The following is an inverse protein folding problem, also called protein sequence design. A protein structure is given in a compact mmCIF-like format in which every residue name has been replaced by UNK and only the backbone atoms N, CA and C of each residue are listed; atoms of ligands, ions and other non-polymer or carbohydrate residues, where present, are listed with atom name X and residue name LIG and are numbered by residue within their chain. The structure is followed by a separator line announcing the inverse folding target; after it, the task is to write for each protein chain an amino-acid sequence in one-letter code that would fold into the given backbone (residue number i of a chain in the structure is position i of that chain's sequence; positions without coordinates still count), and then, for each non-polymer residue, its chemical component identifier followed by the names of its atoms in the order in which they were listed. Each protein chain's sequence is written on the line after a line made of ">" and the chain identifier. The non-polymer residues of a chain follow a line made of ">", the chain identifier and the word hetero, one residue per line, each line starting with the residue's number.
data_IF_626479290231
#
_entry.id   IF_626479290231
#
_cell.length_a   1.000
_cell.length_b   1.000
_cell.length_c   1.000
_cell.angle_alpha   90.00
_cell.angle_beta   90.00
_cell.angle_gamma   90.00
#
_symmetry.space_group_name_H-M   'P 1'
#
loop_
_entity.id
_entity.type
_entity.pdbx_description
1 polymer ?
#
# COMPACT_ATOMS: atom_id res chain seq x y z
N UNK A 1 -45.99 -0.84 -1.72
CA UNK A 1 -45.20 -1.82 -1.36
C UNK A 1 -44.72 -2.46 -3.18
N UNK A 2 -43.22 -2.67 -2.75
CA UNK A 2 -42.43 -3.44 -3.40
C UNK A 2 -42.85 -4.85 -4.02
N UNK A 3 -42.93 -5.21 -5.28
CA UNK A 3 -43.49 -6.36 -5.52
C UNK A 3 -42.74 -7.66 -5.37
N UNK A 4 -42.64 -9.16 -5.11
CA UNK A 4 -41.98 -9.97 -5.27
C UNK A 4 -40.84 -9.92 -6.12
N UNK A 5 -41.20 -9.56 -7.68
CA UNK A 5 -40.66 -9.49 -9.11
C UNK A 5 -39.34 -7.86 -8.86
N UNK A 6 -39.96 -7.05 -8.43
CA UNK A 6 -39.33 -5.84 -8.04
C UNK A 6 -38.03 -6.09 -7.10
N UNK A 7 -38.33 -6.62 -5.79
CA UNK A 7 -37.04 -7.35 -5.11
C UNK A 7 -35.98 -8.44 -5.72
N UNK A 8 -36.66 -9.27 -6.23
CA UNK A 8 -35.99 -10.16 -6.84
C UNK A 8 -35.37 -9.69 -8.24
N UNK A 9 -35.34 -8.99 -8.64
CA UNK A 9 -34.56 -7.52 -10.18
C UNK A 9 -33.81 -7.15 -8.94
N UNK A 10 -33.90 -6.31 -7.67
CA UNK A 10 -33.38 -5.63 -7.25
C UNK A 10 -31.63 -6.56 -6.78
N UNK A 11 -32.11 -7.41 -5.92
CA UNK A 11 -31.27 -8.83 -5.79
C UNK A 11 -30.49 -8.97 -6.71
N UNK A 12 -30.52 -9.53 -7.80
CA UNK A 12 -29.86 -9.90 -9.29
C UNK A 12 -28.94 -8.73 -9.41
N UNK A 13 -29.11 -7.36 -9.49
CA UNK A 13 -28.79 -6.44 -10.13
C UNK A 13 -27.52 -6.22 -9.10
N UNK A 14 -27.87 -6.21 -7.35
CA UNK A 14 -27.06 -6.27 -6.27
C UNK A 14 -25.59 -7.33 -6.38
N UNK A 15 -26.18 -8.43 -6.88
CA UNK A 15 -24.87 -9.38 -7.03
C UNK A 15 -24.17 -9.25 -8.35
N UNK A 16 -24.92 -8.89 -9.44
CA UNK A 16 -24.22 -8.46 -10.69
C UNK A 16 -23.29 -7.45 -10.69
N UNK A 17 -22.99 -6.60 -10.19
CA UNK A 17 -22.82 -5.53 -9.67
C UNK A 17 -21.55 -6.00 -8.79
N UNK A 18 -21.67 -6.55 -7.53
CA UNK A 18 -20.89 -7.09 -6.40
C UNK A 18 -19.60 -8.11 -7.59
N UNK A 19 -20.46 -8.85 -8.35
CA UNK A 19 -19.83 -9.83 -9.45
C UNK A 19 -18.69 -9.03 -9.54
N UNK A 20 -18.82 -7.85 -10.72
CA UNK A 20 -18.01 -7.10 -11.41
C UNK A 20 -16.87 -6.49 -10.36
N UNK A 21 -17.53 -5.81 -9.60
CA UNK A 21 -16.35 -5.56 -8.64
C UNK A 21 -15.33 -6.12 -8.02
N UNK A 22 -15.47 -7.90 -7.56
CA UNK A 22 -15.02 -8.60 -7.20
C UNK A 22 -13.91 -8.93 -8.31
N UNK A 23 -14.27 -8.84 -9.19
CA UNK A 23 -13.77 -9.19 -11.08
C UNK A 23 -12.43 -8.00 -10.94
N UNK A 24 -12.93 -6.63 -10.83
CA UNK A 24 -12.02 -5.44 -10.86
C UNK A 24 -10.73 -5.68 -9.95
N UNK A 25 -11.23 -6.16 -8.82
CA UNK A 25 -10.11 -5.83 -7.54
C UNK A 25 -9.34 -7.52 -8.16
N UNK A 26 -9.83 -8.40 -7.95
CA UNK A 26 -8.97 -9.40 -8.72
C UNK A 26 -7.64 -9.21 -9.68
N UNK A 27 -8.76 -8.32 -11.38
CA UNK A 27 -7.69 -8.08 -12.21
C UNK A 27 -5.99 -7.05 -11.71
N UNK A 28 -6.74 -5.83 -10.60
CA UNK A 28 -5.34 -5.51 -10.01
C UNK A 28 -4.86 -5.88 -9.53
N UNK A 29 -5.15 -6.98 -8.47
CA UNK A 29 -4.56 -8.10 -7.69
C UNK A 29 -3.30 -8.65 -8.69
N UNK A 30 -3.48 -9.27 -9.60
CA UNK A 30 -3.24 -10.11 -10.79
C UNK A 30 -1.79 -9.40 -10.79
N UNK A 31 -2.72 -7.78 -11.69
CA UNK A 31 -1.52 -7.06 -12.06
C UNK A 31 -0.23 -6.68 -11.35
N UNK A 32 -0.83 -6.26 -10.14
CA UNK A 32 0.22 -6.03 -9.01
C UNK A 32 1.17 -7.34 -8.97
N UNK A 33 0.08 -8.17 -8.81
CA UNK A 33 1.13 -9.64 -7.83
C UNK A 33 2.58 -9.90 -9.66
N UNK A 34 1.91 -9.71 -10.64
CA UNK A 34 2.67 -10.14 -12.00
C UNK A 34 4.02 -8.81 -11.97
N UNK A 35 3.45 -7.43 -11.27
CA UNK A 35 4.75 -6.54 -11.62
C UNK A 35 5.66 -6.74 -10.04
N UNK A 36 5.32 -7.43 -9.18
CA UNK A 36 6.16 -8.12 -7.85
C UNK A 36 7.30 -8.81 -8.52
N UNK A 37 7.16 -9.91 -9.56
CA UNK A 37 7.86 -10.91 -9.81
C UNK A 37 9.08 -9.99 -10.24
N UNK A 38 8.64 -8.85 -11.13
CA UNK A 38 9.88 -8.13 -11.46
C UNK A 38 10.94 -7.54 -10.99
N UNK A 39 10.27 -7.08 -9.69
CA UNK A 39 11.43 -6.69 -8.88
C UNK A 39 11.44 -5.14 -8.75
N UNK A 40 10.05 -4.43 -9.27
CA UNK A 40 10.34 -3.38 -9.26
C UNK A 40 10.32 -1.85 -8.52
N UNK A 41 11.18 -1.20 -9.38
CA UNK A 41 11.33 0.16 -8.97
C UNK A 41 10.35 1.00 -8.93
N UNK A 42 9.66 1.35 -7.60
CA UNK A 42 8.85 2.41 -7.77
C UNK A 42 8.88 3.94 -7.27
N UNK A 43 8.25 4.49 -8.05
CA UNK A 43 8.33 6.58 -7.85
C UNK A 43 7.56 6.53 -6.88
N UNK A 44 7.61 8.17 -6.14
CA UNK A 44 7.04 8.60 -4.91
C UNK A 44 5.67 8.35 -5.68
N UNK A 45 4.68 9.03 -6.60
CA UNK A 45 3.80 8.52 -6.46
C UNK A 45 2.79 6.93 -6.45
N UNK A 46 3.71 6.29 -6.91
CA UNK A 46 3.19 5.02 -6.80
C UNK A 46 3.35 4.59 -5.02
N UNK A 47 4.23 5.16 -4.14
CA UNK A 47 4.17 4.96 -3.10
C UNK A 47 3.45 5.75 -2.09
N UNK A 48 2.92 4.81 -0.61
CA UNK A 48 2.09 5.28 0.16
C UNK A 48 2.88 5.46 1.56
N UNK A 49 3.06 6.69 2.33
CA UNK A 49 4.67 7.02 3.06
C UNK A 49 3.52 6.63 4.47
N UNK A 50 4.64 6.53 5.43
CA UNK A 50 4.40 6.68 6.70
C UNK A 50 4.21 8.28 7.11
N UNK A 51 3.27 8.95 8.21
CA UNK A 51 3.17 9.74 8.96
C UNK A 51 4.23 10.28 9.45
N UNK A 52 5.11 9.69 10.25
CA UNK A 52 6.32 9.85 11.08
C UNK A 52 7.56 8.91 10.96
N UNK A 53 7.33 7.79 10.94
CA UNK A 53 8.19 6.63 11.33
C UNK A 53 9.29 6.64 9.91
N UNK A 54 10.37 6.50 10.69
CA UNK A 54 11.43 6.84 9.31
C UNK A 54 12.30 5.24 9.78
N UNK A 55 12.95 4.66 8.46
CA UNK A 55 14.54 4.63 8.29
C UNK A 55 15.23 4.40 8.93
N UNK A 56 16.35 3.67 9.92
CA UNK A 56 17.41 4.16 10.09
C UNK A 56 18.51 5.10 9.29
N UNK A 57 18.36 4.64 7.89
CA UNK A 57 18.55 5.12 6.95
C UNK A 57 18.10 6.80 6.67
N UNK A 58 16.96 7.74 7.64
CA UNK A 58 16.51 8.52 7.32
C UNK A 58 15.55 8.65 6.13
N UNK A 59 15.09 8.00 5.20
CA UNK A 59 13.93 7.63 4.57
C UNK A 59 13.02 7.46 5.37
N UNK A 60 11.56 7.59 4.63
CA UNK A 60 10.16 7.01 5.23
C UNK A 60 10.30 6.11 5.47
N UNK A 61 9.54 4.94 5.97
CA UNK A 61 8.71 4.29 5.93
C UNK A 61 7.34 4.33 4.49
N UNK A 62 7.22 3.39 3.07
CA UNK A 62 6.47 3.38 2.80
C UNK A 62 6.16 1.94 2.28
N UNK A 63 4.53 1.76 1.63
CA UNK A 63 4.14 1.00 0.26
C UNK A 63 3.90 1.14 -0.82
N UNK A 64 4.14 0.40 -1.91
CA UNK A 64 3.52 0.38 -2.96
C UNK A 64 1.49 0.62 -2.82
N UNK A 65 1.06 1.74 -3.61
CA UNK A 65 -0.40 2.13 -3.55
C UNK A 65 -1.30 0.52 -4.46
N UNK A 66 -2.08 0.51 -3.95
CA UNK A 66 -3.26 -0.83 -4.56
C UNK A 66 -2.12 -2.24 -4.36
N UNK A 67 -1.54 -2.04 -2.93
CA UNK A 67 -1.44 -3.37 -2.73
C UNK A 67 -2.13 -4.53 -1.89
N UNK A 68 -2.21 -5.72 -1.74
CA UNK A 68 -2.88 -6.45 -0.53
C UNK A 68 -2.60 -6.28 0.74
N UNK A 69 -3.83 -6.71 1.22
CA UNK A 69 -3.76 -6.27 2.79
C UNK A 69 -2.62 -7.15 3.81
N UNK A 70 -1.98 -8.08 2.82
CA UNK A 70 -0.58 -9.30 3.40
C UNK A 70 -0.06 -8.38 3.42
N UNK A 71 0.19 -7.07 2.71
CA UNK A 71 1.63 -6.60 2.45
C UNK A 71 2.11 -5.83 3.95
N UNK A 72 3.35 -5.07 3.56
CA UNK A 72 4.03 -4.80 4.85
C UNK A 72 4.70 -3.28 4.41
N UNK A 73 5.05 -2.36 5.53
CA UNK A 73 6.30 -1.24 5.17
C UNK A 73 7.78 -1.71 5.02
N UNK A 74 8.05 -0.74 4.22
CA UNK A 74 9.30 -1.14 3.94
C UNK A 74 10.24 0.45 3.48
N UNK A 75 11.39 0.18 3.49
CA UNK A 75 12.19 1.50 3.67
C UNK A 75 11.94 1.93 2.47
N UNK A 76 11.44 3.27 2.17
CA UNK A 76 11.10 4.25 0.37
C UNK A 76 12.85 3.93 -0.43
N UNK A 77 13.80 4.40 0.38
CA UNK A 77 14.79 3.96 -0.16
C UNK A 77 15.34 2.52 -0.92
N UNK A 78 14.74 1.57 -0.24
CA UNK A 78 14.84 0.14 -0.80
C UNK A 78 13.76 0.10 -2.26
N UNK A 79 12.52 0.61 -1.73
CA UNK A 79 11.54 0.23 -2.64
C UNK A 79 11.84 1.56 -3.82
N UNK A 80 12.81 2.46 -4.12
CA UNK A 80 13.23 3.20 -4.83
C UNK A 80 14.54 3.22 -5.58
N UNK A 81 15.04 1.92 -5.13
CA UNK A 81 16.57 1.65 -5.54
C UNK A 81 17.32 2.54 -5.08
N UNK A 82 17.02 3.36 -4.22
CA UNK A 82 18.15 4.36 -3.79
C UNK A 82 19.00 4.17 -2.49
N UNK A 83 18.86 2.51 -2.31
CA UNK A 83 19.66 2.03 -0.77
C UNK A 83 21.14 2.24 -0.66
N UNK A 84 21.31 3.12 0.20
CA UNK A 84 22.94 3.47 0.87
C UNK A 84 23.42 1.96 1.50
N UNK A 85 24.24 1.05 0.81
CA UNK A 85 24.42 -0.11 1.77
C UNK A 85 25.27 0.15 3.43
N UNK A 86 25.76 1.19 3.50
CA UNK A 86 26.44 1.33 4.67
C UNK A 86 25.25 1.49 5.88
N UNK A 87 23.92 1.92 5.50
CA UNK A 87 23.34 1.75 6.55
C UNK A 87 22.40 0.36 6.94
N UNK A 88 22.46 -0.03 8.13
CA UNK A 88 21.46 -1.13 8.20
C UNK A 88 19.97 -0.39 8.15
N UNK A 89 19.08 -1.07 7.28
CA UNK A 89 17.48 -0.76 7.05
C UNK A 89 16.47 -1.60 7.49
N UNK A 90 15.79 -0.96 8.29
CA UNK A 90 14.95 -1.80 8.92
C UNK A 90 14.16 -2.91 7.72
N UNK A 91 13.70 -4.26 9.00
CA UNK A 91 13.52 -5.31 7.85
C UNK A 91 11.88 -4.83 7.60
N UNK A 92 10.91 -5.46 6.72
CA UNK A 92 10.05 -5.40 6.44
C UNK A 92 8.76 -5.87 7.45
N UNK A 93 8.00 -4.87 7.55
CA UNK A 93 7.22 -4.74 8.77
C UNK A 93 5.83 -4.75 8.44
N UNK A 94 5.28 -6.00 9.05
CA UNK A 94 3.61 -6.11 8.45
C UNK A 94 2.70 -4.99 8.63
N UNK A 95 1.93 -5.12 8.15
CA UNK A 95 1.10 -4.22 8.49
C UNK A 95 -0.09 -4.39 9.54
N UNK A 96 0.09 -5.45 10.18
CA UNK A 96 -0.52 -5.81 11.50
C UNK A 96 0.05 -5.26 13.01
N UNK A 97 1.49 -4.74 12.40
CA UNK A 97 1.90 -3.79 13.21
C UNK A 97 1.05 -2.42 12.93
N UNK A 98 0.23 -2.43 13.78
CA UNK A 98 -0.84 -1.45 14.22
C UNK A 98 -0.50 0.53 14.67
N UNK A 99 1.29 0.58 14.80
CA UNK A 99 1.91 1.60 15.72
C UNK A 99 2.73 2.51 14.04
N UNK A 100 2.34 1.93 13.15
CA UNK A 100 2.68 2.60 11.91
C UNK A 100 1.62 3.28 11.35
N UNK A 101 1.52 5.04 11.01
CA UNK A 101 0.33 5.24 10.70
C UNK A 101 0.64 5.61 9.48
N UNK A 102 -0.38 6.23 8.39
CA UNK A 102 -0.47 6.44 7.24
C UNK A 102 -0.29 8.15 6.98
N UNK A 103 0.39 8.31 5.59
CA UNK A 103 0.38 10.26 5.46
C UNK A 103 -1.28 10.27 5.53
N UNK A 104 -2.18 10.02 5.34
CA UNK A 104 -3.35 10.34 5.16
C UNK A 104 -4.44 9.80 6.83
N UNK A 105 -3.70 9.10 7.62
CA UNK A 105 -4.08 8.93 9.04
C UNK A 105 -3.64 9.89 10.05
N UNK A 106 -2.94 10.96 9.72
CA UNK A 106 -2.08 11.80 10.50
C UNK A 106 -1.52 13.13 9.43
N UNK A 107 -1.49 14.33 10.27
CA UNK A 107 -1.17 15.88 9.76
C UNK A 107 0.40 15.24 9.84
N UNK A 108 0.75 14.89 8.85
CA UNK A 108 2.52 14.25 8.04
C UNK A 108 2.58 13.52 7.37
N UNK A 109 3.54 13.75 6.87
CA UNK A 109 3.87 12.37 5.69
C UNK A 109 5.82 12.58 5.88
N UNK A 110 6.08 11.90 5.85
CA UNK A 110 7.27 11.62 5.50
C UNK A 110 7.74 10.91 3.92
N UNK A 111 7.18 11.51 3.01
CA UNK A 111 7.57 11.65 1.64
C UNK A 111 9.05 13.04 1.72
N UNK A 112 9.74 12.67 0.91
CA UNK A 112 10.59 13.14 0.47
C UNK A 112 11.40 13.69 1.63
N UNK A 113 11.28 12.80 3.27
CA UNK A 113 11.85 13.47 4.13
C UNK A 113 13.62 12.68 4.26
N UNK A 114 14.50 13.06 4.33
CA UNK A 114 15.25 12.48 4.88
C UNK A 114 16.42 12.97 6.11
N UNK A 115 15.99 11.96 7.11
CA UNK A 115 16.80 12.95 8.17
C UNK A 115 17.55 11.23 9.06
N UNK A 116 18.92 10.79 8.76
CA UNK A 116 19.47 10.02 9.17
C UNK A 116 19.80 10.35 10.29
N UNK A 117 19.50 9.06 11.37
CA UNK A 117 19.82 9.07 12.59
C UNK A 117 20.89 9.68 13.02
N UNK A 118 21.64 10.32 13.88
CA UNK A 118 22.88 11.08 14.58
C UNK A 118 23.36 9.73 14.92
N UNK A 119 24.50 9.21 14.51
CA UNK A 119 25.28 7.73 15.75
C UNK A 119 25.78 8.15 16.54
#
# INVERSE_FOLDING_TARGET
>A
MITKQELDNAVKQENEAQEIINQYYREQQEAFDRRMKENPIFTDEELFYSAITLCPCGHGLAYPRNCSVNHYWDCSAILKGEVDEAVEHVAQLPFSMTSIKGESEHNGTTRGVFKPKES
#
